data_IF_840776767053
#
_entry.id   IF_840776767053
#
_cell.length_a   1.000
_cell.length_b   1.000
_cell.length_c   1.000
_cell.angle_alpha   90.00
_cell.angle_beta   90.00
_cell.angle_gamma   90.00
#
_symmetry.space_group_name_H-M   'P 1'
#
loop_
_entity.id
_entity.type
_entity.pdbx_description
1 polymer ?
#
# COMPACT_ATOMS: atom_id res chain seq x y z
N UNK A 1 20.35 -22.95 -0.51
CA UNK A 1 20.16 -22.15 -2.02
C UNK A 1 21.79 -22.43 -2.58
N UNK A 2 22.93 -21.98 -1.53
CA UNK A 2 24.09 -22.41 -2.18
C UNK A 2 24.28 -23.67 -2.75
N UNK A 3 23.38 -24.91 -2.49
CA UNK A 3 23.38 -25.80 -3.12
C UNK A 3 22.76 -25.88 -4.43
N UNK A 4 21.79 -25.14 -4.70
CA UNK A 4 21.36 -24.79 -5.91
C UNK A 4 22.37 -24.21 -6.88
N UNK A 5 22.96 -23.18 -6.47
CA UNK A 5 23.86 -22.49 -7.55
C UNK A 5 25.21 -21.71 -6.49
N UNK A 6 25.95 -22.28 -6.73
CA UNK A 6 27.53 -21.12 -5.68
C UNK A 6 28.16 -19.62 -6.66
N UNK A 7 27.17 -19.49 -8.05
CA UNK A 7 27.83 -18.71 -8.56
C UNK A 7 26.63 -17.64 -8.87
N UNK A 8 25.49 -18.16 -9.46
CA UNK A 8 24.48 -17.16 -9.51
C UNK A 8 24.10 -16.99 -8.61
N UNK A 9 23.91 -15.54 -7.95
CA UNK A 9 22.65 -14.49 -6.90
C UNK A 9 21.98 -15.03 -7.07
N UNK A 10 21.34 -15.66 -6.08
CA UNK A 10 19.89 -16.06 -5.66
C UNK A 10 19.54 -15.32 -4.32
N UNK A 11 18.81 -14.65 -4.68
CA UNK A 11 18.21 -13.44 -3.22
C UNK A 11 16.34 -14.40 -3.29
N UNK A 12 15.65 -14.95 -2.36
CA UNK A 12 14.11 -15.16 -2.56
C UNK A 12 13.86 -14.31 -1.44
N UNK A 13 13.17 -13.30 -1.66
CA UNK A 13 11.57 -12.70 -0.77
C UNK A 13 10.79 -13.26 0.12
N UNK A 14 9.94 -13.16 1.11
CA UNK A 14 8.83 -14.05 1.24
C UNK A 14 8.01 -13.06 0.30
N UNK A 15 6.28 -13.91 0.60
CA UNK A 15 5.53 -13.35 -0.15
C UNK A 15 5.19 -11.40 0.69
N UNK A 16 5.21 -11.43 2.31
CA UNK A 16 5.28 -10.27 2.90
C UNK A 16 5.97 -9.77 2.45
N UNK A 17 7.19 -9.52 1.93
CA UNK A 17 8.48 -8.72 1.50
C UNK A 17 9.42 -8.33 2.97
N UNK A 18 8.83 -8.63 4.37
CA UNK A 18 9.71 -8.00 5.38
C UNK A 18 10.55 -9.22 5.46
N UNK A 19 10.84 -10.58 4.70
CA UNK A 19 11.90 -11.31 5.09
C UNK A 19 12.36 -11.67 3.79
N UNK A 20 13.77 -12.45 3.83
CA UNK A 20 14.65 -12.85 2.64
C UNK A 20 15.49 -14.09 3.04
N UNK A 21 15.94 -14.61 2.17
CA UNK A 21 16.78 -15.82 2.20
C UNK A 21 17.44 -15.19 1.05
N UNK A 22 18.88 -15.66 1.43
CA UNK A 22 19.88 -15.23 -0.11
C UNK A 22 21.47 -16.30 0.24
N UNK A 23 22.03 -16.34 -0.65
CA UNK A 23 22.47 -17.24 -1.04
C UNK A 23 23.93 -16.51 -0.68
N UNK A 24 25.42 -17.58 -0.80
CA UNK A 24 26.89 -16.59 -0.77
C UNK A 24 27.15 -15.98 -2.09
N UNK A 25 26.84 -16.31 -2.90
CA UNK A 25 27.12 -15.10 -4.18
C UNK A 25 26.18 -14.26 -4.33
N UNK A 26 24.71 -14.36 -4.03
CA UNK A 26 24.39 -12.89 -3.37
C UNK A 26 24.87 -11.91 -2.34
N UNK A 27 26.02 -12.87 -1.20
CA UNK A 27 26.13 -11.75 -0.25
C UNK A 27 27.38 -10.93 -1.07
N UNK A 28 27.79 -11.39 -2.22
CA UNK A 28 29.21 -10.84 -2.40
C UNK A 28 28.42 -9.99 -3.42
N UNK A 29 27.69 -10.30 -4.30
CA UNK A 29 27.13 -9.47 -5.17
C UNK A 29 26.34 -7.89 -4.65
N UNK A 30 25.63 -8.31 -3.59
CA UNK A 30 24.93 -7.18 -3.00
C UNK A 30 26.22 -6.57 -1.29
N UNK A 31 27.45 -7.13 -1.62
CA UNK A 31 28.10 -6.51 -1.02
C UNK A 31 28.06 -6.05 1.10
N UNK A 32 27.04 -7.89 0.98
CA UNK A 32 26.30 -8.01 1.91
C UNK A 32 27.13 -8.30 3.66
N UNK A 33 27.52 -7.75 4.09
CA UNK A 33 28.99 -7.99 5.54
C UNK A 33 27.73 -8.14 6.53
N UNK A 34 26.47 -7.89 6.70
CA UNK A 34 25.97 -8.24 8.17
C UNK A 34 25.49 -9.15 8.77
N UNK A 35 26.08 -9.83 9.44
CA UNK A 35 25.39 -11.00 10.46
C UNK A 35 24.49 -12.11 10.43
N UNK A 36 24.63 -13.18 10.30
CA UNK A 36 24.04 -14.08 9.65
C UNK A 36 24.17 -15.31 10.74
N UNK A 37 22.78 -15.14 11.34
CA UNK A 37 23.53 -16.31 13.03
C UNK A 37 23.72 -17.55 12.24
N UNK A 38 22.16 -18.27 11.14
CA UNK A 38 22.62 -19.46 11.39
C UNK A 38 21.83 -19.25 9.44
N UNK A 39 22.71 -20.01 8.68
CA UNK A 39 22.35 -20.06 7.50
C UNK A 39 21.15 -20.16 7.02
N UNK A 40 20.17 -20.71 7.79
CA UNK A 40 18.70 -21.17 7.60
C UNK A 40 17.97 -20.41 8.03
N UNK A 41 18.50 -19.00 9.00
CA UNK A 41 17.81 -17.96 9.68
C UNK A 41 17.27 -17.16 8.44
N UNK A 42 15.69 -16.47 8.29
CA UNK A 42 15.51 -15.52 7.22
C UNK A 42 16.07 -14.11 7.77
N UNK A 43 16.68 -13.24 6.84
CA UNK A 43 17.03 -12.11 7.22
C UNK A 43 15.76 -11.21 7.32
N UNK A 44 15.73 -10.23 8.29
CA UNK A 44 14.29 -9.81 8.29
C UNK A 44 14.72 -8.37 8.88
N UNK A 45 13.64 -7.43 8.86
CA UNK A 45 13.87 -5.76 9.79
C UNK A 45 14.96 -5.14 8.72
N UNK A 46 15.94 -4.66 9.41
CA UNK A 46 16.46 -3.53 9.36
C UNK A 46 17.56 -3.97 8.19
N UNK A 47 17.98 -5.28 8.76
CA UNK A 47 18.48 -6.55 7.52
C UNK A 47 18.00 -6.31 6.28
N UNK A 48 16.81 -6.61 5.82
CA UNK A 48 16.18 -7.26 4.74
C UNK A 48 15.99 -5.76 4.28
N UNK A 49 15.56 -4.90 4.79
CA UNK A 49 15.77 -3.14 3.68
C UNK A 49 17.26 -3.07 3.09
N UNK A 50 17.90 -3.24 3.78
CA UNK A 50 19.44 -3.12 3.65
C UNK A 50 19.43 -4.24 2.07
N UNK A 51 19.39 -5.77 2.33
CA UNK A 51 19.44 -6.47 1.32
C UNK A 51 18.57 -5.68 0.12
N UNK A 52 17.41 -5.41 0.31
CA UNK A 52 16.80 -4.94 -0.84
C UNK A 52 17.23 -3.72 -1.57
N UNK A 53 17.51 -2.68 -0.89
CA UNK A 53 17.76 -1.44 -1.21
C UNK A 53 19.33 -1.98 -1.67
N UNK A 54 20.32 -2.61 -1.51
CA UNK A 54 21.56 -3.00 -2.42
C UNK A 54 21.20 -3.24 -3.65
N UNK A 55 19.87 -4.23 -3.75
CA UNK A 55 19.90 -5.47 -4.91
C UNK A 55 19.20 -4.24 -6.09
N UNK A 56 18.30 -3.07 -5.51
CA UNK A 56 18.06 -2.03 -6.24
C UNK A 56 18.83 -1.43 -7.01
N UNK A 57 20.43 -1.03 -5.85
CA UNK A 57 21.00 0.14 -6.55
C UNK A 57 22.03 -0.66 -7.83
N UNK A 58 21.72 -2.43 -7.81
CA UNK A 58 22.60 -2.89 -9.25
C UNK A 58 21.52 -3.85 -9.96
N UNK A 59 20.25 -3.28 -9.99
CA UNK A 59 19.18 -3.67 -10.96
C UNK A 59 19.29 -2.63 -11.89
N UNK A 60 19.71 -2.93 -13.47
CA UNK A 60 20.47 -2.33 -14.51
C UNK A 60 19.07 -1.32 -14.88
N UNK A 61 18.96 -0.09 -14.88
CA UNK A 61 17.87 0.93 -14.91
C UNK A 61 16.82 0.73 -16.14
N UNK A 62 17.35 0.22 -17.36
CA UNK A 62 16.71 -0.30 -18.52
C UNK A 62 16.06 -1.40 -17.75
N UNK A 63 16.04 -2.25 -17.06
CA UNK A 63 15.55 -3.02 -16.50
C UNK A 63 13.97 -2.77 -15.54
N UNK A 64 14.34 -1.70 -14.82
CA UNK A 64 13.67 -0.93 -14.01
C UNK A 64 12.89 0.04 -14.94
N UNK A 65 12.75 0.23 -15.90
CA UNK A 65 11.84 1.34 -17.18
C UNK A 65 11.18 0.43 -17.62
N UNK A 66 11.44 -0.89 -18.42
CA UNK A 66 10.62 -1.88 -18.45
C UNK A 66 9.57 -2.61 -17.57
N UNK A 67 10.47 -2.69 -16.56
CA UNK A 67 9.26 -3.43 -15.22
C UNK A 67 8.47 -2.37 -14.61
N UNK A 68 8.43 -0.98 -14.83
CA UNK A 68 7.07 0.26 -14.71
C UNK A 68 6.21 0.32 -15.78
N UNK A 69 6.90 0.13 -17.19
CA UNK A 69 5.65 0.18 -18.40
C UNK A 69 5.26 -1.20 -18.45
N UNK A 70 5.62 -2.13 -17.98
CA UNK A 70 4.93 -3.65 -17.95
C UNK A 70 4.09 -3.28 -16.72
N UNK A 71 4.10 -2.99 -15.70
CA UNK A 71 3.42 -2.88 -14.32
C UNK A 71 2.33 -2.16 -14.87
N UNK A 72 2.53 -0.53 -15.52
CA UNK A 72 1.51 -0.35 -16.14
C UNK A 72 0.59 -0.35 -17.41
N UNK A 73 0.84 -1.35 -18.07
CA UNK A 73 0.46 -2.39 -18.93
C UNK A 73 -0.57 -3.33 -18.51
N UNK A 74 -0.46 -3.98 -17.09
CA UNK A 74 -0.88 -4.68 -16.30
C UNK A 74 -2.11 -4.33 -15.85
N UNK A 75 -1.95 -3.01 -15.34
CA UNK A 75 -2.88 -2.08 -14.34
C UNK A 75 -3.64 -1.58 -15.49
N UNK A 76 -3.63 -1.34 -16.77
CA UNK A 76 -4.68 -1.14 -17.74
C UNK A 76 -5.09 -2.75 -18.05
N UNK A 77 -4.53 -3.58 -18.61
CA UNK A 77 -5.80 -4.52 -18.77
C UNK A 77 -6.55 -4.95 -17.35
N UNK A 78 -6.05 -4.44 -16.64
CA UNK A 78 -7.33 -4.98 -15.18
C UNK A 78 -8.14 -3.69 -15.03
N UNK A 79 -8.45 -2.92 -15.83
CA UNK A 79 -9.35 -2.02 -15.11
C UNK A 79 -8.55 -0.31 -14.45
N UNK A 80 -7.29 -0.44 -14.28
CA UNK A 80 -6.60 0.68 -13.09
C UNK A 80 -6.15 1.26 -14.52
N UNK A 81 -6.37 3.04 -14.61
CA UNK A 81 -6.32 4.06 -14.75
C UNK A 81 -5.82 4.80 -13.91
N UNK A 82 -5.75 4.84 -13.12
CA UNK A 82 -4.21 5.69 -12.10
C UNK A 82 -4.38 5.00 -10.66
N UNK A 83 -2.84 5.23 -10.04
CA UNK A 83 -2.11 5.18 -8.65
C UNK A 83 -1.49 5.82 -8.34
N UNK A 84 -1.45 5.52 -7.11
CA UNK A 84 -0.97 6.26 -6.02
C UNK A 84 0.34 5.28 -6.09
N UNK A 85 1.86 5.20 -6.61
CA UNK A 85 2.94 4.51 -6.38
C UNK A 85 3.86 5.31 -5.49
N UNK A 86 4.09 3.78 -4.63
CA UNK A 86 4.94 3.86 -3.77
C UNK A 86 5.83 3.62 -4.18
N UNK A 87 7.10 4.74 -4.51
CA UNK A 87 8.21 4.68 -4.91
C UNK A 87 9.68 5.33 -4.12
N UNK A 88 10.46 4.30 -5.06
CA UNK A 88 11.70 4.23 -4.41
C UNK A 88 11.87 3.24 -2.96
N UNK A 89 12.11 1.50 -3.19
CA UNK A 89 12.10 0.67 -1.60
C UNK A 89 13.26 0.92 -0.90
N UNK A 90 13.09 0.79 0.37
CA UNK A 90 14.18 1.43 0.97
C UNK A 90 14.88 2.75 1.22
N UNK A 91 14.38 3.80 0.94
CA UNK A 91 14.80 5.06 0.71
C UNK A 91 15.17 5.74 -0.53
N UNK A 92 15.24 4.25 -1.50
CA UNK A 92 16.08 4.60 -2.94
C UNK A 92 15.21 5.45 -3.53
N UNK A 93 16.03 6.90 -4.31
CA UNK A 93 15.13 7.85 -4.66
C UNK A 93 15.21 7.92 -6.35
N UNK A 94 16.83 7.27 -7.06
CA UNK A 94 16.88 7.53 -8.18
C UNK A 94 15.65 6.74 -9.31
N UNK A 95 14.85 5.86 -8.75
CA UNK A 95 13.62 5.32 -9.24
C UNK A 95 12.80 6.90 -9.82
N UNK A 96 12.51 7.43 -8.55
CA UNK A 96 11.63 9.09 -9.10
C UNK A 96 11.80 9.62 -10.62
N UNK A 97 13.06 9.84 -10.63
CA UNK A 97 13.63 10.09 -11.89
C UNK A 97 13.68 9.33 -12.82
N UNK A 98 14.04 7.92 -12.91
CA UNK A 98 13.91 6.97 -13.72
C UNK A 98 12.63 7.20 -13.86
N UNK A 99 11.35 6.74 -13.28
CA UNK A 99 9.99 7.03 -13.38
C UNK A 99 9.60 8.23 -13.92
N UNK A 100 10.36 9.54 -13.98
CA UNK A 100 9.62 10.54 -14.77
C UNK A 100 10.24 10.54 -16.13
N UNK A 101 11.18 10.02 -16.64
CA UNK A 101 11.63 9.73 -18.04
C UNK A 101 10.57 9.31 -18.71
N UNK A 102 10.24 7.83 -17.94
CA UNK A 102 9.23 7.29 -19.01
C UNK A 102 7.61 7.10 -18.59
N UNK A 103 7.37 8.16 -17.53
CA UNK A 103 5.71 8.59 -17.43
C UNK A 103 4.79 8.42 -18.14
N UNK A 104 5.28 8.90 -19.21
CA UNK A 104 4.05 8.61 -20.41
C UNK A 104 3.93 7.48 -21.12
N UNK A 105 5.23 6.82 -21.01
CA UNK A 105 4.76 5.41 -21.50
C UNK A 105 4.50 4.46 -20.70
N UNK A 106 4.05 4.71 -19.13
CA UNK A 106 3.24 3.62 -18.30
C UNK A 106 1.66 3.39 -18.74
N UNK A 107 1.48 4.80 -18.84
CA UNK A 107 0.11 4.79 -19.68
C UNK A 107 -0.64 4.92 -18.58
N UNK A 108 -0.96 4.98 -17.41
CA UNK A 108 -1.60 5.43 -16.29
C UNK A 108 -1.67 6.56 -15.61
N UNK A 109 -2.55 7.24 -15.08
CA UNK A 109 -2.54 8.37 -14.62
C UNK A 109 -1.55 8.41 -13.05
N UNK A 110 -0.41 9.10 -12.56
CA UNK A 110 0.54 8.56 -11.08
C UNK A 110 0.38 9.70 -10.46
N UNK A 111 0.54 9.53 -8.92
CA UNK A 111 0.69 10.32 -7.69
C UNK A 111 2.20 9.46 -7.30
N UNK A 112 3.15 10.08 -7.26
CA UNK A 112 4.51 9.46 -6.80
C UNK A 112 4.43 9.56 -5.11
N UNK A 113 4.64 8.42 -4.40
CA UNK A 113 4.74 9.03 -2.99
C UNK A 113 6.54 8.50 -2.69
N UNK A 114 7.15 8.97 -2.58
CA UNK A 114 8.89 8.63 -2.54
C UNK A 114 8.66 8.19 -1.13
N UNK A 115 9.19 6.53 -0.61
CA UNK A 115 9.22 6.09 0.73
C UNK A 115 10.52 6.64 1.35
N UNK A 116 11.22 7.72 1.09
CA UNK A 116 12.20 8.03 2.05
C UNK A 116 12.21 8.96 3.36
N UNK A 117 12.86 8.81 4.64
CA UNK A 117 12.00 9.54 5.71
C UNK A 117 13.29 11.06 5.65
N UNK A 118 13.82 11.30 4.81
CA UNK A 118 14.48 12.21 4.94
C UNK A 118 14.05 13.09 3.87
N UNK A 119 13.08 14.43 4.61
CA UNK A 119 12.56 15.28 3.85
C UNK A 119 13.19 16.29 2.58
N UNK A 120 13.98 16.49 3.58
CA UNK A 120 14.93 17.67 2.62
C UNK A 120 15.24 16.61 1.14
N UNK A 121 15.64 15.84 1.08
CA UNK A 121 15.58 14.81 -0.18
C UNK A 121 14.95 15.15 -0.86
N UNK A 122 13.81 14.73 -0.35
CA UNK A 122 12.13 14.31 -0.86
C UNK A 122 11.90 15.89 -1.45
N UNK A 123 12.06 16.81 -0.61
CA UNK A 123 12.24 18.39 -1.71
C UNK A 123 12.82 18.33 -2.50
N UNK A 124 13.96 18.64 -2.32
CA UNK A 124 15.22 18.66 -3.78
C UNK A 124 14.84 17.88 -5.50
N UNK A 125 14.03 16.67 -4.79
CA UNK A 125 12.80 16.03 -6.18
C UNK A 125 11.72 17.04 -6.35
N UNK A 126 11.83 18.01 -5.24
CA UNK A 126 10.33 19.15 -5.78
C UNK A 126 8.72 18.31 -6.16
N UNK A 127 9.05 17.45 -5.00
CA UNK A 127 7.38 16.33 -4.64
C UNK A 127 6.76 17.33 -3.42
N UNK A 128 5.74 16.94 -3.45
CA UNK A 128 4.63 17.26 -2.75
C UNK A 128 4.14 16.72 -1.92
N UNK A 129 5.13 15.37 -1.85
CA UNK A 129 4.70 14.13 -1.06
C UNK A 129 5.08 13.33 -0.72
N UNK A 130 5.69 12.88 0.51
CA UNK A 130 6.45 11.90 1.02
C UNK A 130 5.48 10.58 1.68
N UNK A 131 6.33 9.59 1.74
CA UNK A 131 5.76 7.93 2.19
C UNK A 131 5.55 7.16 1.41
N UNK A 132 4.50 6.17 1.94
CA UNK A 132 4.21 4.90 1.34
C UNK A 132 4.31 4.21 2.56
N UNK A 133 5.33 2.74 1.87
CA UNK A 133 5.88 1.97 2.94
C UNK A 133 7.22 2.86 3.69
N UNK A 134 6.61 3.66 4.33
CA UNK A 134 7.62 4.64 5.37
C UNK A 134 7.43 3.22 6.57
N UNK A 135 7.96 2.27 7.15
CA UNK A 135 7.50 1.10 7.87
C UNK A 135 7.28 1.86 9.03
N UNK A 136 6.31 2.27 9.93
CA UNK A 136 6.59 2.10 11.40
C UNK A 136 6.58 0.66 12.04
N UNK A 137 5.72 -0.10 11.58
CA UNK A 137 5.97 -1.40 11.96
C UNK A 137 6.36 -2.35 11.23
N UNK A 138 5.93 -4.06 11.11
CA UNK A 138 6.28 -4.94 10.10
C UNK A 138 4.86 -5.66 10.03
N UNK A 139 4.73 -6.82 9.85
CA UNK A 139 3.39 -7.48 9.46
C UNK A 139 2.80 -8.65 10.59
N UNK A 140 1.80 -8.86 10.47
CA UNK A 140 1.04 -10.16 11.57
C UNK A 140 1.79 -11.24 10.96
N UNK A 141 1.66 -11.68 9.85
CA UNK A 141 2.98 -12.91 9.06
C UNK A 141 4.09 -13.27 9.16
N UNK A 142 4.63 -12.33 9.59
CA UNK A 142 5.78 -12.19 9.94
C UNK A 142 6.52 -11.80 11.95
N UNK A 143 5.15 -11.95 12.31
CA UNK A 143 4.75 -11.10 13.63
C UNK A 143 5.66 -9.78 14.42
N UNK A 144 5.81 -9.16 13.48
CA UNK A 144 6.46 -7.50 13.48
C UNK A 144 6.24 -6.73 13.09
N UNK A 145 4.64 -6.44 13.14
CA UNK A 145 3.20 -5.62 13.46
C UNK A 145 3.36 -5.16 14.49
N UNK A 146 3.35 -3.97 15.44
CA UNK A 146 3.95 -3.52 16.72
C UNK A 146 2.38 -3.88 17.10
N UNK A 147 1.98 -4.80 18.55
CA UNK A 147 0.74 -4.90 19.13
C UNK A 147 0.63 -3.82 19.98
N UNK A 148 -0.33 -3.87 20.86
CA UNK A 148 -0.43 -2.85 22.02
C UNK A 148 -0.62 -4.39 23.39
N UNK A 149 -0.80 -4.93 23.07
CA UNK A 149 -0.92 -6.70 23.46
C UNK A 149 -0.32 -7.88 22.91
N UNK A 150 0.26 -8.57 23.68
CA UNK A 150 1.52 -10.15 23.21
C UNK A 150 0.47 -10.63 21.81
N UNK A 151 1.30 -11.11 20.69
CA UNK A 151 1.16 -12.06 20.15
C UNK A 151 0.15 -13.44 20.89
N UNK A 152 -1.12 -13.79 20.10
CA UNK A 152 -1.77 -15.08 21.01
C UNK A 152 -0.92 -16.31 21.10
N UNK A 153 -0.04 -16.46 19.50
CA UNK A 153 0.64 -17.58 19.47
C UNK A 153 2.03 -17.31 19.54
N UNK A 154 2.39 -16.13 20.87
CA UNK A 154 4.19 -16.03 20.49
C UNK A 154 3.56 -14.93 21.39
N UNK A 155 3.35 -15.71 22.74
CA UNK A 155 3.43 -14.64 24.50
C UNK A 155 4.74 -14.05 24.48
N UNK A 156 4.87 -12.92 24.57
CA UNK A 156 5.73 -12.25 24.96
C UNK A 156 6.14 -11.42 24.01
N UNK A 157 5.88 -11.61 22.70
CA UNK A 157 6.39 -10.77 21.31
C UNK A 157 4.73 -10.32 21.39
N UNK A 158 5.73 -8.95 20.89
CA UNK A 158 4.73 -7.33 20.77
C UNK A 158 4.92 -6.75 19.51
N UNK A 159 5.66 -7.48 18.48
CA UNK A 159 5.98 -6.66 17.39
C UNK A 159 7.09 -5.99 17.51
N UNK A 160 7.50 -5.05 16.67
CA UNK A 160 8.61 -3.64 16.55
C UNK A 160 8.25 -3.11 15.68
N UNK A 161 8.28 -1.90 16.80
CA UNK A 161 7.94 0.06 16.23
C UNK A 161 9.73 0.22 15.91
N UNK A 162 9.92 0.57 14.08
CA UNK A 162 10.82 1.08 13.54
C UNK A 162 11.80 2.19 13.89
N UNK A 163 10.78 3.11 14.62
CA UNK A 163 10.64 4.54 15.42
C UNK A 163 10.80 4.98 16.91
N UNK A 164 11.76 5.28 17.51
CA UNK A 164 11.43 6.07 18.26
C UNK A 164 10.02 7.06 18.52
N UNK A 165 9.08 7.32 19.05
CA UNK A 165 8.49 8.63 19.50
C UNK A 165 8.76 10.48 18.84
N UNK A 166 10.10 9.83 19.46
CA UNK A 166 11.00 11.37 19.43
C UNK A 166 11.43 11.48 17.51
N UNK A 167 11.85 10.02 16.86
CA UNK A 167 12.17 10.26 16.19
C UNK A 167 10.59 10.40 14.63
N UNK A 168 9.96 9.44 14.52
CA UNK A 168 8.74 10.17 14.57
C UNK A 168 7.87 11.46 14.09
N UNK A 169 7.92 11.77 15.76
CA UNK A 169 7.46 12.66 15.81
C UNK A 169 8.18 13.88 15.13
N UNK A 170 9.26 14.22 15.08
CA UNK A 170 10.50 14.96 14.33
C UNK A 170 10.22 14.56 12.57
N UNK A 171 10.13 13.50 12.33
CA UNK A 171 9.70 13.29 10.96
C UNK A 171 7.95 13.98 10.50
N UNK A 172 7.52 13.61 11.33
CA UNK A 172 6.16 14.28 11.12
C UNK A 172 6.01 16.17 10.96
N UNK A 173 6.92 16.71 12.02
CA UNK A 173 7.05 18.03 11.91
C UNK A 173 7.19 18.54 10.66
N UNK A 174 8.61 18.06 10.45
CA UNK A 174 9.26 18.36 9.08
C UNK A 174 8.81 18.73 7.92
N UNK A 175 7.85 17.09 8.17
CA UNK A 175 7.42 16.66 6.53
C UNK A 175 6.05 17.87 6.20
N UNK A 176 5.35 18.30 7.91
CA UNK A 176 4.05 19.17 7.53
C UNK A 176 5.04 20.69 7.62
N UNK A 177 5.72 21.01 8.05
CA UNK A 177 6.53 22.38 7.53
C UNK A 177 6.89 22.14 6.11
N UNK A 178 7.13 21.60 5.78
CA UNK A 178 7.72 21.51 4.65
C UNK A 178 6.48 21.14 3.81
N UNK A 179 5.29 21.13 3.83
CA UNK A 179 3.95 21.32 2.88
C UNK A 179 3.63 20.21 2.40
N UNK A 180 4.49 18.73 2.78
CA UNK A 180 4.12 17.44 1.93
C UNK A 180 3.12 16.61 2.57
N UNK A 181 2.02 16.03 1.89
CA UNK A 181 1.37 15.04 1.94
C UNK A 181 2.33 13.71 2.92
N UNK A 182 1.78 13.40 4.09
CA UNK A 182 2.62 12.13 4.61
C UNK A 182 1.73 11.01 4.29
N UNK A 183 2.56 9.97 4.19
CA UNK A 183 1.90 8.68 4.66
C UNK A 183 2.81 7.24 5.06
N UNK A 184 2.25 6.67 5.90
CA UNK A 184 3.23 5.65 6.85
C UNK A 184 2.35 4.46 6.48
N UNK A 185 3.48 3.49 6.31
CA UNK A 185 2.52 2.04 6.83
C UNK A 185 2.90 1.73 8.34
N UNK A 186 1.19 1.04 8.65
CA UNK A 186 1.35 1.19 10.00
C UNK A 186 -0.01 -0.56 9.52
N UNK A 187 0.32 -1.73 10.32
CA UNK A 187 -0.47 -2.68 10.96
C UNK A 187 -1.14 -2.74 11.95
N UNK A 188 0.10 -2.81 13.07
CA UNK A 188 -0.72 -3.26 14.19
C UNK A 188 -0.60 -2.08 15.02
N UNK A 189 -2.00 -1.87 16.26
CA UNK A 189 -2.54 -1.01 16.81
C UNK A 189 -1.71 0.03 17.68
N UNK A 190 -0.72 -0.35 18.01
CA UNK A 190 0.73 0.53 18.33
C UNK A 190 1.32 1.32 17.46
N UNK A 191 1.37 0.81 16.43
CA UNK A 191 2.60 1.43 15.13
C UNK A 191 1.36 2.32 15.19
N UNK A 192 0.03 2.26 14.79
CA UNK A 192 -1.12 3.52 14.24
C UNK A 192 -1.50 4.09 15.27
N UNK A 193 -1.67 3.95 16.83
CA UNK A 193 -1.37 4.62 17.71
C UNK A 193 0.28 5.55 17.43
N UNK A 194 0.93 5.10 17.78
CA UNK A 194 2.50 5.96 17.31
C UNK A 194 2.14 7.34 16.34
N UNK A 195 1.74 6.85 14.90
CA UNK A 195 1.37 7.73 14.02
C UNK A 195 0.62 8.70 14.04
N UNK A 196 -1.03 8.78 15.38
CA UNK A 196 -1.70 9.23 15.62
C UNK A 196 -1.46 10.03 16.70
N UNK A 197 -0.81 9.86 17.36
CA UNK A 197 -0.18 10.92 18.79
C UNK A 197 0.97 11.73 17.84
N UNK A 198 1.81 11.39 17.25
CA UNK A 198 2.64 12.34 16.17
C UNK A 198 1.67 13.41 15.28
N UNK A 199 0.88 12.75 14.79
CA UNK A 199 -0.57 13.79 13.78
C UNK A 199 -1.01 14.98 14.86
N UNK A 200 -1.56 14.22 16.20
CA UNK A 200 -2.15 15.19 16.67
C UNK A 200 -1.21 16.61 17.40
N UNK A 201 0.13 16.31 17.30
CA UNK A 201 0.92 17.03 17.88
C UNK A 201 1.47 17.93 16.82
N UNK A 202 1.27 18.53 15.00
CA UNK A 202 2.05 19.24 14.38
C UNK A 202 0.82 19.34 12.88
N UNK A 203 -0.11 18.11 12.84
CA UNK A 203 -0.80 18.33 11.76
C UNK A 203 -2.44 19.63 11.88
N UNK A 204 -2.09 20.33 11.24
CA UNK A 204 -4.15 20.63 11.43
C UNK A 204 -5.22 19.58 11.66
N UNK A 205 -5.91 19.43 12.20
CA UNK A 205 -7.23 18.43 12.15
C UNK A 205 -8.36 18.19 11.25
N UNK A 206 -8.26 19.22 10.51
CA UNK A 206 -8.84 20.12 9.32
C UNK A 206 -8.00 18.79 8.14
N UNK A 207 -7.02 18.91 8.53
CA UNK A 207 -6.11 17.94 7.07
C UNK A 207 -5.63 18.26 6.13
N UNK A 208 -5.82 19.34 6.17
CA UNK A 208 -6.02 20.13 4.12
C UNK A 208 -4.85 19.24 3.27
N UNK A 209 -3.89 18.95 4.00
CA UNK A 209 -2.77 18.38 3.18
C UNK A 209 -2.93 16.60 2.85
N UNK A 210 -4.32 15.86 3.31
CA UNK A 210 -5.02 14.65 3.41
C UNK A 210 -3.61 13.42 3.85
N UNK A 211 -3.24 13.39 4.75
CA UNK A 211 -2.11 12.48 5.59
C UNK A 211 -3.32 11.18 5.65
N UNK A 212 -2.10 10.79 5.51
CA UNK A 212 -2.62 9.11 5.59
C UNK A 212 -1.68 7.77 6.32
N UNK A 213 -2.57 7.30 6.60
CA UNK A 213 -2.10 5.71 7.22
C UNK A 213 -2.95 4.62 5.97
N UNK A 214 -1.17 3.95 5.59
CA UNK A 214 -1.59 2.67 5.08
C UNK A 214 -1.66 1.66 5.62
N UNK A 215 -2.52 0.58 5.10
CA UNK A 215 -2.93 -0.40 6.15
C UNK A 215 -4.03 -0.21 6.62
N UNK A 216 -3.76 0.25 8.11
CA UNK A 216 -4.09 0.40 9.38
C UNK A 216 -5.02 -0.77 9.81
N UNK A 217 -4.27 -1.83 9.58
CA UNK A 217 -5.10 -3.38 9.39
C UNK A 217 -5.89 -3.76 10.88
N UNK A 218 -5.21 -3.40 12.09
CA UNK A 218 -5.77 -3.35 13.52
C UNK A 218 -6.06 -2.12 14.11
N UNK A 219 -6.93 -1.69 13.68
CA UNK A 219 -7.60 -0.97 14.47
C UNK A 219 -8.85 -0.49 15.00
N UNK A 220 -8.19 -0.52 16.61
CA UNK A 220 -9.54 -1.03 17.05
C UNK A 220 -10.75 0.79 17.85
N UNK A 221 -12.19 0.64 18.51
CA UNK A 221 -12.62 1.81 18.36
C UNK A 221 -11.45 2.96 19.09
N UNK A 222 -11.20 3.14 19.65
CA UNK A 222 -9.78 4.13 20.39
C UNK A 222 -9.30 4.82 19.45
N UNK A 223 -8.94 4.11 18.52
CA UNK A 223 -7.78 4.72 17.37
C UNK A 223 -8.70 4.89 16.20
N UNK A 224 -10.61 4.58 15.59
CA UNK A 224 -10.87 5.03 14.88
C UNK A 224 -11.41 6.74 15.34
N UNK A 225 -11.97 7.15 16.81
CA UNK A 225 -11.67 7.64 17.02
C UNK A 225 -11.18 9.56 16.36
N UNK A 226 -9.93 9.10 17.26
CA UNK A 226 -8.85 9.64 17.32
C UNK A 226 -8.30 9.96 15.57
N UNK A 227 -8.35 9.04 15.05
CA UNK A 227 -8.18 9.14 12.97
C UNK A 227 -9.35 9.99 12.69
N UNK A 228 -10.00 9.76 12.81
CA UNK A 228 -11.72 10.66 12.32
C UNK A 228 -11.10 11.96 13.16
N UNK A 229 -11.12 12.32 13.98
CA UNK A 229 -10.51 13.58 14.65
C UNK A 229 -9.67 14.31 13.71
N UNK A 230 -8.87 13.66 13.27
CA UNK A 230 -7.50 14.36 12.41
C UNK A 230 -8.09 13.89 10.66
N UNK A 231 -9.56 14.12 10.73
CA UNK A 231 -9.80 13.79 9.35
C UNK A 231 -8.95 12.85 8.46
N UNK A 232 -8.15 11.55 9.25
CA UNK A 232 -7.21 10.99 8.54
C UNK A 232 -8.12 10.43 7.17
N UNK A 233 -6.83 10.04 6.03
CA UNK A 233 -7.46 9.02 5.31
C UNK A 233 -6.97 7.81 5.29
N UNK A 234 -7.62 6.73 4.77
CA UNK A 234 -6.97 5.35 5.27
C UNK A 234 -6.48 4.94 4.12
N UNK A 235 -5.56 3.96 3.87
CA UNK A 235 -5.26 3.64 2.53
C UNK A 235 -5.37 2.13 3.16
N UNK A 236 -6.47 1.43 2.14
CA UNK A 236 -6.73 0.01 2.42
C UNK A 236 -6.71 -1.06 1.31
N UNK A 237 -6.11 -2.25 1.92
CA UNK A 237 -6.27 -3.24 1.08
C UNK A 237 -7.14 -4.65 1.52
N UNK A 238 -8.71 -4.33 1.07
CA UNK A 238 -10.04 -5.09 1.41
C UNK A 238 -9.27 -6.66 0.68
N UNK A 239 -8.54 -7.17 -0.45
CA UNK A 239 -7.80 -8.66 -0.36
C UNK A 239 -7.22 -8.99 1.12
N UNK A 240 -6.85 -8.45 1.38
CA UNK A 240 -6.07 -9.07 2.89
C UNK A 240 -6.80 -9.87 3.86
N UNK A 241 -7.65 -8.98 4.04
CA UNK A 241 -8.93 -9.37 5.16
C UNK A 241 -9.80 -10.86 4.85
N UNK A 242 -9.87 -10.90 3.69
CA UNK A 242 -10.41 -12.14 2.74
C UNK A 242 -9.80 -13.19 2.51
N UNK A 243 -8.45 -12.74 2.56
CA UNK A 243 -7.30 -14.40 2.44
C UNK A 243 -6.87 -14.58 3.74
N UNK A 244 -6.54 -13.81 4.77
CA UNK A 244 -6.18 -13.71 5.91
C UNK A 244 -7.17 -13.69 7.08
N UNK A 245 -7.84 -13.12 7.10
CA UNK A 245 -8.80 -12.27 8.22
C UNK A 245 -10.51 -13.41 8.55
N UNK A 246 -9.82 -14.50 8.03
CA UNK A 246 -10.80 -16.06 7.77
C UNK A 246 -11.41 -16.25 9.08
N UNK A 247 -11.88 -16.77 9.37
CA UNK A 247 -12.39 -18.08 10.73
C UNK A 247 -11.03 -18.87 10.63
N UNK A 248 -10.49 -18.79 11.82
CA UNK A 248 -8.90 -19.83 11.83
C UNK A 248 -7.95 -19.57 11.10
N UNK A 249 -8.18 -18.03 9.90
CA UNK A 249 -7.19 -17.73 9.49
C UNK A 249 -5.77 -17.09 9.93
N UNK A 250 -4.95 -16.82 9.59
CA UNK A 250 -3.91 -16.22 9.99
C UNK A 250 -4.35 -15.02 11.06
N UNK A 251 -4.89 -13.93 10.67
CA UNK A 251 -5.41 -13.21 11.82
C UNK A 251 -5.96 -13.51 13.45
N UNK A 252 -6.69 -14.71 13.13
CA UNK A 252 -7.80 -15.85 14.34
C UNK A 252 -6.39 -16.15 15.12
N UNK A 253 -5.49 -16.92 14.54
CA UNK A 253 -3.84 -17.26 15.16
C UNK A 253 -3.39 -16.50 16.01
N UNK A 254 -3.41 -15.03 15.15
CA UNK A 254 -2.27 -14.20 15.45
C UNK A 254 -2.90 -13.44 16.25
N UNK A 255 -4.16 -12.68 16.29
CA UNK A 255 -4.68 -11.74 17.23
C UNK A 255 -5.71 -12.47 18.20
N UNK A 256 -6.14 -13.63 18.25
CA UNK A 256 -7.64 -14.13 18.79
C UNK A 256 -8.32 -13.45 18.33
N UNK A 257 -9.63 -12.98 19.79
CA UNK A 257 -10.34 -12.00 19.81
C UNK A 257 -10.04 -10.82 19.31
N UNK A 258 -8.96 -9.98 19.09
CA UNK A 258 -8.88 -8.59 18.78
C UNK A 258 -8.61 -8.39 17.06
N UNK A 259 -8.86 -9.97 16.50
CA UNK A 259 -9.11 -9.74 14.83
C UNK A 259 -10.14 -9.11 14.47
N UNK A 260 -11.47 -9.09 15.89
CA UNK A 260 -12.38 -8.48 15.27
C UNK A 260 -12.42 -6.80 14.83
N UNK A 261 -10.88 -6.67 15.28
CA UNK A 261 -11.10 -5.19 14.72
C UNK A 261 -9.70 -4.80 13.74
N UNK A 262 -9.96 -6.06 13.08
CA UNK A 262 -8.92 -6.17 11.50
C UNK A 262 -9.59 -5.51 10.35
N UNK A 263 -9.23 -4.53 9.54
CA UNK A 263 -10.24 -4.21 8.45
C UNK A 263 -11.86 -3.54 8.16
N UNK A 264 -11.87 -3.18 9.94
CA UNK A 264 -13.25 -2.74 10.29
C UNK A 264 -13.87 -1.68 9.35
N UNK A 265 -13.60 -1.97 7.98
CA UNK A 265 -14.10 -0.85 6.71
C UNK A 265 -15.88 -0.79 7.50
N UNK A 266 -16.67 -1.04 7.68
CA UNK A 266 -18.28 -0.64 7.97
C UNK A 266 -17.68 0.82 9.15
N UNK A 267 -17.04 0.19 10.37
CA UNK A 267 -16.96 0.70 11.34
C UNK A 267 -16.31 1.71 10.82
N UNK A 268 -15.52 1.83 10.01
CA UNK A 268 -14.19 2.93 9.16
C UNK A 268 -15.48 4.40 8.87
N UNK A 269 -16.04 3.93 8.24
CA UNK A 269 -16.89 4.51 7.15
C UNK A 269 -17.99 5.46 8.12
N UNK A 270 -19.06 4.32 9.04
CA UNK A 270 -20.06 5.14 9.93
C UNK A 270 -19.08 5.72 10.90
N UNK A 271 -17.98 6.31 11.29
CA UNK A 271 -16.92 7.07 11.59
C UNK A 271 -16.54 8.00 10.98
N UNK A 272 -17.28 8.29 9.85
CA UNK A 272 -16.88 9.59 8.75
C UNK A 272 -15.28 9.49 8.34
N UNK A 273 -14.99 8.40 8.60
CA UNK A 273 -13.19 8.66 7.90
C UNK A 273 -13.54 8.07 6.38
N UNK A 274 -12.10 8.41 5.39
CA UNK A 274 -12.38 7.87 3.83
C UNK A 274 -11.22 6.90 3.90
N UNK A 275 -12.00 5.96 3.02
CA UNK A 275 -10.77 4.92 2.44
C UNK A 275 -10.46 4.96 0.97
N UNK A 276 -9.09 5.12 0.95
CA UNK A 276 -8.69 4.72 -0.45
C UNK A 276 -8.08 3.46 -0.74
N UNK A 277 -8.88 2.73 -1.63
CA UNK A 277 -8.40 0.82 -1.43
C UNK A 277 -7.24 1.04 -2.43
N UNK A 278 -6.53 -0.24 -2.57
CA UNK A 278 -5.31 -0.79 -3.11
C UNK A 278 -5.21 -1.97 -2.85
N UNK A 279 -4.08 -2.73 -3.96
CA UNK A 279 -4.24 -3.87 -3.79
C UNK A 279 -2.61 -4.21 -3.21
N UNK A 280 -1.83 -3.35 -2.46
CA UNK A 280 0.00 -3.49 -2.35
C UNK A 280 0.74 -4.36 -3.17
N UNK A 281 0.35 -4.01 -4.92
CA UNK A 281 0.79 -4.93 -5.84
C UNK A 281 2.46 -4.59 -5.61
N UNK A 282 3.28 -6.25 -5.28
CA UNK A 282 2.39 -7.71 -5.96
C UNK A 282 1.96 -8.08 -4.81
N UNK A 283 2.07 -7.82 -3.50
CA UNK A 283 1.22 -8.43 -2.31
C UNK A 283 0.20 -8.93 -2.38
N UNK A 284 -0.84 -8.45 -3.26
CA UNK A 284 -2.24 -8.79 -3.86
C UNK A 284 -2.24 -8.40 -5.31
N UNK A 285 -2.73 -9.28 -6.08
CA UNK A 285 -3.50 -8.91 -7.55
C UNK A 285 -3.51 -7.58 -7.68
N UNK A 286 -3.39 -6.68 -8.64
CA UNK A 286 -3.79 -5.30 -8.77
C UNK A 286 -5.25 -5.52 -9.49
N UNK A 287 -6.17 -6.48 -8.89
CA UNK A 287 -7.69 -6.52 -9.67
C UNK A 287 -8.58 -6.33 -8.54
N UNK A 288 -8.55 -4.68 -8.97
CA UNK A 288 -10.13 -3.93 -8.45
C UNK A 288 -11.05 -4.87 -7.95
N UNK A 289 -11.96 -5.29 -9.21
CA UNK A 289 -12.87 -6.87 -9.31
C UNK A 289 -12.58 -7.31 -7.95
N UNK A 290 -11.55 -8.11 -7.73
CA UNK A 290 -11.05 -8.77 -6.31
C UNK A 290 -11.08 -7.92 -5.10
N UNK A 291 -11.01 -6.86 -5.10
CA UNK A 291 -10.98 -5.83 -4.58
C UNK A 291 -12.28 -5.33 -3.70
N UNK A 292 -13.10 -5.14 -4.40
CA UNK A 292 -14.38 -4.83 -4.15
C UNK A 292 -15.21 -5.99 -4.11
N UNK A 293 -15.33 -7.44 -4.51
CA UNK A 293 -15.54 -8.45 -3.74
C UNK A 293 -15.06 -9.21 -2.58
N UNK A 294 -14.11 -7.99 -1.97
CA UNK A 294 -13.63 -8.39 -1.02
C UNK A 294 -13.72 -7.52 0.09
N UNK A 295 -14.64 -6.25 -0.02
CA UNK A 295 -15.29 -5.44 0.43
C UNK A 295 -16.39 -6.05 1.03
N UNK A 296 -17.40 -6.51 -0.43
CA UNK A 296 -18.61 -7.14 0.32
C UNK A 296 -19.12 -8.61 0.64
N UNK A 297 -17.38 -9.28 0.96
CA UNK A 297 -17.77 -10.81 1.06
C UNK A 297 -16.71 -10.42 2.71
N UNK A 298 -16.19 -9.69 3.37
CA UNK A 298 -15.48 -9.35 4.56
C UNK A 298 -16.22 -10.34 5.42
N UNK A 299 -15.26 -11.40 6.11
CA UNK A 299 -15.67 -12.34 6.70
C UNK A 299 -16.34 -11.98 8.19
N UNK A 300 -16.43 -11.07 8.23
CA UNK A 300 -17.35 -10.27 9.58
C UNK A 300 -18.41 -9.68 9.11
N UNK A 301 -19.75 -9.92 9.11
CA UNK A 301 -20.86 -9.01 8.39
C UNK A 301 -21.31 -8.28 8.34
N UNK A 302 -21.31 -7.34 9.59
CA UNK A 302 -21.28 -6.23 9.95
C UNK A 302 -20.20 -5.14 9.50
N UNK A 303 -18.73 -5.53 9.47
CA UNK A 303 -17.70 -4.63 8.75
C UNK A 303 -17.86 -4.80 7.00
N UNK A 304 -18.52 -5.52 6.36
CA UNK A 304 -19.27 -5.56 4.75
C UNK A 304 -19.68 -3.98 4.69
N UNK A 305 -19.07 -3.42 3.58
CA UNK A 305 -19.87 -2.42 2.89
C UNK A 305 -20.48 -2.54 1.44
N UNK A 306 -21.20 -1.37 1.31
CA UNK A 306 -21.71 -1.27 0.21
C UNK A 306 -21.35 -1.55 -1.37
N UNK A 307 -21.40 -2.23 -2.08
CA UNK A 307 -21.16 -1.83 -3.66
C UNK A 307 -20.40 -0.51 -4.01
N UNK A 308 -21.21 0.40 -3.95
CA UNK A 308 -21.49 2.09 -4.17
C UNK A 308 -20.33 2.42 -3.69
N UNK A 309 -19.64 2.15 -2.12
CA UNK A 309 -19.19 2.54 -1.08
C UNK A 309 -17.66 2.14 -1.36
N UNK A 310 -17.87 0.79 -1.54
CA UNK A 310 -16.93 -0.16 -2.58
C UNK A 310 -16.33 0.34 -3.73
N UNK A 311 -17.07 0.68 -4.56
CA UNK A 311 -16.13 1.43 -6.20
C UNK A 311 -15.98 2.87 -5.92
N UNK A 312 -16.38 3.24 -5.01
CA UNK A 312 -16.42 4.86 -4.16
C UNK A 312 -15.16 4.72 -3.74
N UNK A 313 -14.46 4.11 -2.91
CA UNK A 313 -13.21 3.73 -2.55
C UNK A 313 -12.01 3.07 -3.60
N UNK A 314 -12.21 2.71 -4.34
CA UNK A 314 -11.48 2.67 -5.96
C UNK A 314 -11.08 3.74 -6.88
N UNK A 315 -12.22 4.45 -6.70
CA UNK A 315 -12.27 5.90 -7.54
C UNK A 315 -12.43 6.61 -6.68
N UNK A 316 -14.10 7.52 -6.34
CA UNK A 316 -13.30 9.04 -6.25
C UNK A 316 -13.04 9.31 -4.87
N UNK A 317 -12.86 8.65 -3.69
CA UNK A 317 -12.40 8.25 -2.80
C UNK A 317 -10.59 7.91 -2.63
N UNK A 318 -10.00 7.16 -3.79
CA UNK A 318 -8.83 7.52 -4.56
C UNK A 318 -8.29 8.51 -4.47
N UNK A 319 -9.40 9.01 -5.95
CA UNK A 319 -8.57 10.44 -6.30
C UNK A 319 -8.55 11.19 -5.80
N UNK A 320 -9.67 11.90 -4.12
CA UNK A 320 -9.46 12.33 -3.49
C UNK A 320 -7.91 12.02 -2.20
N UNK A 321 -7.76 10.66 -1.90
CA UNK A 321 -6.40 10.71 -1.09
C UNK A 321 -5.29 11.00 -2.16
N UNK A 322 -5.46 11.43 -3.21
CA UNK A 322 -4.49 11.44 -4.39
C UNK A 322 -4.48 13.12 -4.55
N UNK A 323 -5.44 13.63 -4.69
CA UNK A 323 -5.44 15.36 -4.60
C UNK A 323 -5.62 15.32 -5.93
N UNK A 324 -6.50 14.56 -6.80
CA UNK A 324 -7.10 14.30 -8.27
C UNK A 324 -8.22 14.76 -8.53
N UNK A 325 -9.47 14.16 -7.19
CA UNK A 325 -10.65 14.60 -7.29
C UNK A 325 -11.42 15.52 -8.10
N UNK A 326 -10.77 16.39 -8.77
CA UNK A 326 -11.40 17.71 -9.59
C UNK A 326 -11.45 17.04 -10.91
N UNK A 327 -10.70 16.22 -11.23
CA UNK A 327 -10.02 15.68 -12.62
C UNK A 327 -10.47 13.98 -13.13
N UNK A 328 -9.67 13.39 -11.91
CA UNK A 328 -10.42 11.83 -12.25
C UNK A 328 -11.63 11.29 -11.06
N UNK A 329 -11.89 9.96 -11.28
CA UNK A 329 -12.20 9.14 -10.10
C UNK A 329 -14.04 9.87 -10.01
N UNK A 330 -14.43 10.31 -11.14
CA UNK A 330 -15.88 10.45 -11.46
C UNK A 330 -16.15 10.73 -12.84
N UNK A 331 -17.28 10.22 -13.13
CA UNK A 331 -18.12 11.00 -14.34
C UNK A 331 -18.58 12.03 -14.69
N UNK A 332 -18.18 12.86 -14.59
CA UNK A 332 -18.66 14.42 -14.78
C UNK A 332 -18.41 15.30 -16.15
N UNK A 333 -18.50 16.52 -16.36
CA UNK A 333 -18.51 17.53 -17.16
C UNK A 333 -16.60 18.32 -17.21
N UNK A 334 -15.63 17.95 -17.57
CA UNK A 334 -14.15 18.41 -17.43
C UNK A 334 -13.69 17.56 -16.94
N UNK A 335 -13.72 16.19 -16.56
CA UNK A 335 -13.37 15.25 -15.88
C UNK A 335 -12.60 14.21 -16.99
N UNK A 336 -11.44 13.37 -16.90
CA UNK A 336 -10.65 12.61 -17.76
C UNK A 336 -11.89 11.29 -17.85
N UNK A 337 -12.21 11.35 -19.17
CA UNK A 337 -12.79 9.83 -19.56
C UNK A 337 -11.97 8.78 -19.75
N UNK A 338 -11.66 8.59 -18.13
CA UNK A 338 -11.07 7.29 -17.85
C UNK A 338 -12.61 6.24 -17.32
N UNK A 339 -12.76 5.70 -18.18
CA UNK A 339 -14.19 4.49 -18.12
C UNK A 339 -13.90 2.76 -17.85
N UNK A 340 -14.75 2.07 -16.97
CA UNK A 340 -14.54 0.74 -17.17
C UNK A 340 -16.27 0.50 -18.07
N UNK A 341 -16.25 -0.33 -19.10
CA UNK A 341 -17.47 -0.58 -19.54
C UNK A 341 -17.56 -2.18 -19.00
N UNK A 342 -19.20 -2.57 -18.92
CA UNK A 342 -19.70 -3.95 -18.82
C UNK A 342 -20.96 -4.11 -19.55
N UNK A 343 -20.79 -5.25 -20.19
CA UNK A 343 -22.02 -5.52 -20.47
C UNK A 343 -23.32 -5.39 -19.78
N UNK A 344 -23.60 -5.86 -18.67
CA UNK A 344 -24.54 -5.68 -17.61
C UNK A 344 -24.19 -4.91 -16.34
N UNK A 345 -25.03 -4.41 -15.55
CA UNK A 345 -24.95 -3.97 -14.56
C UNK A 345 -23.89 -4.75 -13.75
N UNK A 346 -22.90 -4.44 -13.08
CA UNK A 346 -21.64 -5.00 -12.52
C UNK A 346 -22.26 -5.30 -10.87
N UNK A 347 -22.91 -4.58 -10.59
CA UNK A 347 -23.82 -4.40 -9.17
C UNK A 347 -24.78 -5.26 -9.12
N UNK A 348 -25.57 -5.94 -9.62
CA UNK A 348 -26.62 -6.66 -9.82
C UNK A 348 -25.96 -8.15 -10.56
N UNK A 349 -24.90 -8.15 -11.10
CA UNK A 349 -24.30 -9.55 -12.03
C UNK A 349 -23.51 -10.05 -10.77
N UNK A 350 -22.77 -8.89 -10.13
CA UNK A 350 -21.43 -9.61 -9.66
C UNK A 350 -20.33 -9.73 -10.42
N UNK A 351 -20.29 -9.58 -11.72
CA UNK A 351 -19.23 -9.65 -12.70
C UNK A 351 -18.75 -8.36 -12.56
N UNK A 352 -17.67 -8.10 -11.76
CA UNK A 352 -16.91 -7.12 -11.87
C UNK A 352 -15.69 -6.81 -12.92
N UNK A 353 -15.36 -7.43 -13.50
CA UNK A 353 -14.47 -7.54 -14.71
C UNK A 353 -15.09 -6.54 -15.88
N UNK A 354 -14.20 -5.59 -16.15
CA UNK A 354 -14.33 -4.97 -17.66
C UNK A 354 -14.38 -5.35 -18.27
N UNK A 355 -15.40 -5.45 -19.29
CA UNK A 355 -14.98 -5.93 -21.24
C UNK A 355 -14.52 -5.01 -21.57
N UNK A 356 -14.21 -3.56 -21.72
CA UNK A 356 -13.21 -2.75 -21.87
C UNK A 356 -12.87 -1.79 -21.12
N UNK A 357 -11.75 -0.74 -21.28
CA UNK A 357 -10.80 -0.10 -20.43
C UNK A 357 -10.60 1.01 -21.39
N UNK A 358 -11.69 2.32 -21.47
CA UNK A 358 -11.24 3.57 -21.54
C UNK A 358 -10.64 4.59 -21.24
N UNK A 359 -9.51 5.50 -21.40
CA UNK A 359 -8.18 5.69 -21.13
C UNK A 359 -8.35 7.39 -22.02
N UNK A 360 -8.41 8.40 -21.08
CA UNK A 360 -8.27 9.70 -22.06
C UNK A 360 -9.67 9.40 -23.17
N UNK A 361 -10.59 8.72 -23.68
CA UNK A 361 -11.53 8.97 -24.23
C UNK A 361 -11.40 7.77 -25.51
N UNK A 362 -10.03 7.05 -25.12
CA UNK A 362 -9.49 6.13 -26.13
C UNK A 362 -9.49 4.74 -25.26
N UNK A 363 -9.96 3.51 -26.17
CA UNK A 363 -10.15 1.93 -26.00
C UNK A 363 -8.40 1.56 -26.28
N UNK A 364 -8.13 1.36 -24.78
CA UNK A 364 -6.50 0.83 -24.32
C UNK A 364 -6.68 -0.85 -23.72
N UNK A 365 -7.84 -1.35 -23.68
CA UNK A 365 -8.31 -2.85 -23.50
C UNK A 365 -9.37 -3.54 -23.50
N UNK A 366 -9.50 -4.30 -24.12
CA UNK A 366 -10.81 -5.03 -24.21
C UNK A 366 -11.28 -4.56 -25.60
N UNK A 367 -12.84 -4.85 -25.70
CA UNK A 367 -13.74 -4.21 -26.92
C UNK A 367 -14.74 -4.01 -25.86
N UNK A 368 -15.66 -3.34 -27.22
CA UNK A 368 -16.90 -2.72 -26.89
C UNK A 368 -17.79 -3.19 -28.10
N UNK A 369 -18.40 -4.37 -28.30
CA UNK A 369 -19.34 -4.44 -29.01
C UNK A 369 -20.60 -3.16 -29.29
N UNK A 370 -20.33 -3.18 -30.56
CA UNK A 370 -21.37 -2.06 -31.66
C UNK A 370 -22.74 -3.13 -30.98
N UNK A 371 -24.22 -2.64 -30.64
CA UNK A 371 -25.13 -3.13 -30.28
C UNK A 371 -25.43 -3.16 -32.18
N UNK A 372 -26.16 -4.52 -32.52
CA UNK A 372 -26.85 -4.52 -33.69
C UNK A 372 -27.81 -3.05 -33.97
N UNK A 373 -27.14 -3.00 -35.41
CA UNK A 373 -28.08 -1.11 -36.01
C UNK A 373 -29.37 -1.74 -35.86
#
# INVERSE_FOLDING_TARGET
LDGISKNLPILLRREDGHSLYMNRAARRWLLFDQPIEHASDPISGRFNELAVERMQERVPVELRKEAFVTAGRDLLSKGVTGAAVMIGDAGHLEDVEIYREIATKVGIETVLFPQNPEVEKVCELELSRLGGCILIDGSFGSRTAALRKPYTDAPGNMGILYFSNSELANLVKCANEAGLQMTFHAIGDEAVEQIIAAYERFIDPANPLRHRIEHAELIPPDLIERARDLNLVLGVQPVFETTWGQEGGMYAKRLGERRRWTNPFRSLLDAGLRLAAGSDAPITAPDPAQGIKAFLNHPIDKERITPLEAIAAYTSKGAYGMHLEDRIGSVRVGYSADLLVFDDDPLETGDLKPQAVIRRGKLVAGSIQEPPR
#
